data_IF_611223316734
#
_entry.id   IF_611223316734
#
_cell.length_a   1.000
_cell.length_b   1.000
_cell.length_c   1.000
_cell.angle_alpha   90.00
_cell.angle_beta   90.00
_cell.angle_gamma   90.00
#
_symmetry.space_group_name_H-M   'P 1'
#
loop_
_entity.id
_entity.type
_entity.pdbx_description
1 polymer ?
#
# COMPACT_ATOMS: atom_id res chain seq x y z
N UNK A 1 28.54 0.46 -0.86
CA UNK A 1 28.03 1.78 -2.02
C UNK A 1 26.53 0.86 -2.42
N UNK A 2 25.68 0.86 -1.04
CA UNK A 2 24.33 0.12 -1.41
C UNK A 2 23.51 1.25 -1.99
N UNK A 3 23.35 0.98 -3.47
CA UNK A 3 22.09 1.75 -3.79
C UNK A 3 20.88 1.25 -3.54
N UNK A 4 19.91 2.10 -2.87
CA UNK A 4 18.62 1.76 -2.63
C UNK A 4 18.03 2.13 -3.55
N UNK A 5 17.93 1.31 -4.54
CA UNK A 5 16.51 1.87 -5.94
C UNK A 5 15.35 1.69 -5.27
N UNK A 6 15.29 2.45 -4.68
CA UNK A 6 13.59 2.61 -4.85
C UNK A 6 13.45 2.73 -6.64
N UNK A 7 13.33 0.80 -7.06
CA UNK A 7 12.62 0.17 -8.08
C UNK A 7 10.77 1.06 -7.74
N UNK A 8 10.96 2.01 -8.12
CA UNK A 8 9.68 3.18 -8.18
C UNK A 8 8.43 1.94 -9.84
N UNK A 9 7.97 0.89 -8.69
CA UNK A 9 7.20 -0.55 -9.42
C UNK A 9 6.11 0.51 -10.10
N UNK A 10 5.70 0.49 -11.58
CA UNK A 10 4.99 1.99 -12.61
C UNK A 10 3.74 1.94 -11.69
N UNK A 11 3.71 3.01 -11.35
CA UNK A 11 2.54 3.74 -9.99
C UNK A 11 1.48 4.09 -11.12
N UNK A 12 1.59 3.58 -11.86
CA UNK A 12 0.08 3.84 -13.27
C UNK A 12 -0.79 2.42 -13.26
N UNK A 13 -0.91 1.49 -12.27
CA UNK A 13 -1.60 0.07 -12.51
C UNK A 13 -2.38 -0.23 -10.86
N UNK A 14 -2.55 0.80 -10.08
CA UNK A 14 -3.20 0.48 -9.16
C UNK A 14 -4.82 -0.19 -9.22
N UNK A 15 -5.34 0.87 -9.73
CA UNK A 15 -6.86 0.22 -10.34
C UNK A 15 -7.19 -0.54 -11.26
N UNK A 16 -6.72 -1.52 -11.92
CA UNK A 16 -7.23 -2.61 -12.54
C UNK A 16 -6.97 -3.59 -11.41
N UNK A 17 -5.85 -3.69 -10.63
CA UNK A 17 -5.55 -4.93 -9.97
C UNK A 17 -4.60 -5.54 -10.80
N UNK A 18 -4.26 -5.70 -11.89
CA UNK A 18 -2.91 -6.25 -12.96
C UNK A 18 -1.60 -6.16 -12.22
N UNK A 19 -0.62 -5.31 -11.87
CA UNK A 19 0.30 -5.18 -11.97
C UNK A 19 0.17 -5.70 -9.84
N UNK A 20 -0.15 -5.59 -9.37
CA UNK A 20 -0.65 -6.35 -8.11
C UNK A 20 -0.61 -8.06 -8.59
N UNK A 21 -1.24 -8.77 -9.01
CA UNK A 21 -0.98 -10.00 -9.32
C UNK A 21 0.31 -10.48 -10.12
N UNK A 22 1.11 -9.77 -11.02
CA UNK A 22 2.36 -9.78 -11.50
C UNK A 22 3.21 -9.46 -10.47
N UNK A 23 3.39 -8.13 -9.74
CA UNK A 23 4.24 -8.89 -8.59
C UNK A 23 4.00 -10.03 -7.70
N UNK A 24 3.11 -10.60 -7.20
CA UNK A 24 2.72 -11.44 -6.76
C UNK A 24 3.37 -12.83 -6.94
N UNK A 25 3.71 -13.46 -8.94
CA UNK A 25 3.84 -14.52 -9.71
C UNK A 25 5.53 -13.74 -9.27
N UNK A 26 5.93 -12.58 -9.55
CA UNK A 26 7.41 -12.65 -9.20
C UNK A 26 8.47 -13.42 -8.12
N UNK A 27 9.78 -14.35 -8.94
CA UNK A 27 10.04 -15.03 -8.63
C UNK A 27 10.90 -14.87 -7.05
N UNK A 28 11.35 -13.05 -7.51
CA UNK A 28 12.53 -12.68 -6.54
C UNK A 28 11.25 -11.65 -5.86
N UNK A 29 10.03 -11.42 -5.81
CA UNK A 29 9.62 -10.27 -5.11
C UNK A 29 9.79 -10.06 -3.32
N UNK A 30 9.70 -8.71 -3.27
CA UNK A 30 9.66 -8.27 -2.11
C UNK A 30 8.68 -8.71 -1.02
N UNK A 31 9.33 -9.29 0.13
CA UNK A 31 8.23 -9.75 1.20
C UNK A 31 7.41 -8.44 2.12
N UNK A 32 7.57 -6.93 1.87
CA UNK A 32 6.65 -5.34 2.15
C UNK A 32 6.89 -5.04 0.86
N UNK A 33 5.93 -4.07 0.74
CA UNK A 33 5.33 -3.14 0.37
C UNK A 33 4.61 -1.86 1.16
N UNK A 34 5.03 -0.55 0.87
CA UNK A 34 4.22 0.38 0.97
C UNK A 34 3.81 0.95 0.30
N UNK A 35 2.37 1.08 0.43
CA UNK A 35 1.56 1.67 -0.53
C UNK A 35 0.81 3.42 -0.18
N UNK A 36 1.06 4.42 -1.23
CA UNK A 36 0.98 5.55 -1.06
C UNK A 36 -0.79 6.22 -0.54
N UNK A 37 -1.12 5.11 -0.15
CA UNK A 37 -2.54 5.88 -0.07
C UNK A 37 -3.73 4.22 0.85
N UNK A 38 -4.35 4.11 1.40
CA UNK A 38 -5.13 2.92 1.88
C UNK A 38 -5.60 2.27 0.88
N UNK A 39 -6.47 3.33 -0.47
CA UNK A 39 -7.55 2.93 -1.21
C UNK A 39 -6.57 2.02 -2.48
N UNK A 40 -4.97 2.75 -2.44
CA UNK A 40 -4.27 1.89 -3.48
C UNK A 40 -3.92 0.47 -3.40
N UNK A 41 -4.09 0.50 -1.58
CA UNK A 41 -3.38 -0.81 -0.96
C UNK A 41 -4.89 -2.34 -1.07
N UNK A 42 -5.89 -1.38 -0.85
CA UNK A 42 -7.24 -2.73 -1.30
C UNK A 42 -6.82 -3.46 -2.13
N UNK A 43 -6.77 -3.03 -3.66
CA UNK A 43 -6.72 -4.06 -4.51
C UNK A 43 -5.45 -4.88 -4.37
N UNK A 44 -4.39 -4.61 -3.99
CA UNK A 44 -2.83 -5.49 -3.79
C UNK A 44 -3.33 -6.37 -2.41
N UNK A 45 -4.16 -5.83 -1.67
CA UNK A 45 -4.61 -6.81 -0.53
C UNK A 45 -5.51 -8.32 -0.93
N UNK A 46 -6.12 -7.44 -1.61
CA UNK A 46 -7.35 -8.30 -1.85
C UNK A 46 -7.08 -9.60 -3.21
N UNK A 47 -5.62 -8.92 -3.86
CA UNK A 47 -5.33 -9.92 -5.15
C UNK A 47 -4.15 -10.73 -4.49
N UNK A 48 -3.98 -10.80 -3.09
CA UNK A 48 -2.97 -11.55 -2.52
C UNK A 48 -3.61 -12.53 -1.54
N UNK A 49 -5.17 -12.34 -0.93
CA UNK A 49 -6.05 -13.08 -0.75
C UNK A 49 -6.70 -13.86 -1.62
N UNK A 50 -6.86 -13.47 -2.83
CA UNK A 50 -7.24 -14.49 -3.95
C UNK A 50 -6.36 -15.25 -4.69
N UNK A 51 -4.84 -14.63 -4.63
CA UNK A 51 -4.22 -16.10 -4.41
C UNK A 51 -3.73 -16.60 -3.64
N UNK A 52 -3.83 -17.08 -2.51
CA UNK A 52 -3.37 -17.65 -1.60
C UNK A 52 -2.43 -17.12 -0.67
N UNK A 53 -1.71 -15.71 -0.84
CA UNK A 53 -0.58 -15.43 -0.26
C UNK A 53 -0.93 -14.64 0.68
N UNK A 54 -0.41 -15.44 2.11
CA UNK A 54 -0.36 -14.89 3.25
C UNK A 54 -0.32 -13.65 3.75
N UNK A 55 -1.09 -12.81 4.57
CA UNK A 55 -0.75 -11.14 4.47
C UNK A 55 -0.50 -11.15 6.29
N UNK A 56 0.11 -11.00 7.25
CA UNK A 56 1.53 -10.67 6.86
C UNK A 56 2.92 -11.55 6.34
N UNK A 57 2.14 -12.70 6.75
CA UNK A 57 3.54 -13.88 6.46
C UNK A 57 4.04 -13.87 5.81
N UNK A 58 3.47 -13.90 4.31
CA UNK A 58 4.24 -13.94 2.94
C UNK A 58 4.23 -13.10 2.03
N UNK A 59 3.66 -11.88 2.67
CA UNK A 59 3.86 -10.20 2.41
C UNK A 59 3.09 -9.12 3.05
N UNK A 60 3.74 -8.53 3.54
CA UNK A 60 3.56 -7.42 4.53
C UNK A 60 2.67 -6.38 3.56
N UNK A 61 1.96 -5.52 3.76
CA UNK A 61 1.45 -4.48 2.74
C UNK A 61 1.03 -3.34 4.04
N UNK A 62 1.76 -2.53 3.69
CA UNK A 62 1.60 -1.13 4.42
C UNK A 62 0.93 0.28 3.72
N UNK A 63 -0.43 0.33 4.12
CA UNK A 63 -1.13 1.60 3.15
C UNK A 63 -0.36 2.99 4.17
N UNK A 64 -1.32 3.70 3.94
CA UNK A 64 -0.72 5.27 4.28
C UNK A 64 -2.09 6.31 4.25
N UNK A 65 -2.67 7.09 4.76
CA UNK A 65 -3.97 7.62 5.56
C UNK A 65 -5.31 7.21 6.62
N UNK A 66 -5.12 6.21 7.23
CA UNK A 66 -5.77 5.67 8.18
C UNK A 66 -7.09 5.46 7.55
N UNK A 67 -7.57 5.92 6.47
CA UNK A 67 -8.91 6.27 5.81
C UNK A 67 -9.71 4.94 6.28
N UNK A 68 -11.08 5.37 6.27
CA UNK A 68 -12.11 3.70 6.34
C UNK A 68 -11.69 2.82 5.43
N UNK A 69 -10.72 2.84 4.61
CA UNK A 69 -10.36 1.93 3.63
C UNK A 69 -9.32 0.46 4.70
N UNK A 70 -8.88 1.31 5.50
CA UNK A 70 -7.65 0.44 5.75
C UNK A 70 -8.92 -0.29 7.10
N UNK A 71 -9.89 -0.37 7.36
CA UNK A 71 -10.98 -1.39 8.44
C UNK A 71 -11.09 -2.69 7.43
N UNK A 72 -10.84 -2.89 6.71
CA UNK A 72 -10.30 -4.39 6.15
C UNK A 72 -9.35 -5.10 6.68
N UNK A 73 -8.77 -4.79 7.66
CA UNK A 73 -7.77 -5.29 8.22
C UNK A 73 -6.27 -4.72 7.43
N UNK A 74 -6.10 -4.02 6.96
CA UNK A 74 -4.72 -3.10 6.46
C UNK A 74 -4.18 -2.22 7.64
N UNK A 75 -2.89 -2.86 7.69
CA UNK A 75 -1.71 -1.81 8.47
C UNK A 75 -1.84 -0.75 7.65
N UNK A 76 -2.35 0.25 8.43
CA UNK A 76 -1.91 1.44 7.93
C UNK A 76 -1.20 2.96 8.69
N UNK A 77 -0.62 3.47 7.95
CA UNK A 77 0.43 4.96 8.58
C UNK A 77 -1.12 5.81 9.03
N UNK A 78 -1.56 6.64 9.96
CA UNK A 78 -2.33 7.46 10.62
C UNK A 78 -1.47 8.94 10.47
N UNK A 79 -2.19 9.55 9.12
CA UNK A 79 -1.19 10.99 9.28
C UNK A 79 -2.27 12.18 10.11
N UNK A 80 -3.07 11.76 11.20
CA UNK A 80 -3.85 12.38 11.62
C UNK A 80 -4.45 13.83 10.80
N UNK A 81 -4.95 13.35 9.85
CA UNK A 81 -5.54 13.77 8.55
C UNK A 81 -6.17 15.36 8.83
N UNK A 82 -7.18 15.21 10.19
CA UNK A 82 -8.32 15.95 10.16
C UNK A 82 -7.35 17.11 11.42
N UNK A 83 -6.05 16.85 11.59
CA UNK A 83 -5.14 17.75 12.81
C UNK A 83 -4.53 18.87 11.58
N UNK A 84 -3.80 17.81 10.34
CA UNK A 84 -3.59 18.40 9.72
C UNK A 84 -4.24 19.82 8.55
N UNK A 85 -5.32 19.28 8.65
CA UNK A 85 -6.53 19.77 7.75
C UNK A 85 -6.59 21.52 8.92
N UNK A 86 -6.72 20.99 10.13
CA UNK A 86 -7.06 21.86 11.26
C UNK A 86 -5.74 23.04 10.94
N UNK A 87 -4.79 22.48 11.04
CA UNK A 87 -3.35 23.53 11.01
C UNK A 87 -3.23 24.37 9.85
N UNK A 88 -3.74 23.79 8.27
CA UNK A 88 -3.40 24.26 7.20
C UNK A 88 -4.85 25.87 7.20
N UNK A 89 -5.94 25.52 7.98
CA UNK A 89 -6.90 26.78 8.02
C UNK A 89 -6.34 27.65 8.85
N UNK A 90 -5.54 27.35 10.22
CA UNK A 90 -5.06 28.53 10.51
C UNK A 90 -4.19 29.62 9.88
N UNK A 91 -3.49 28.82 8.65
CA UNK A 91 -2.64 29.92 8.52
C UNK A 91 -2.88 30.53 6.86
N UNK A 92 -4.05 30.23 6.60
CA UNK A 92 -5.45 31.29 5.98
C UNK A 92 -6.00 32.31 6.61
#
# INVERSE_FOLDING_TARGET
MFQMQCNIWPVAACCDGSVGREFLKAQDRHRAVFVSSDLDAVPLLNAARTSGVRVPEDLAIIGYDNSPFALVGLTSVDQNTAQLVARLQKRS
#
